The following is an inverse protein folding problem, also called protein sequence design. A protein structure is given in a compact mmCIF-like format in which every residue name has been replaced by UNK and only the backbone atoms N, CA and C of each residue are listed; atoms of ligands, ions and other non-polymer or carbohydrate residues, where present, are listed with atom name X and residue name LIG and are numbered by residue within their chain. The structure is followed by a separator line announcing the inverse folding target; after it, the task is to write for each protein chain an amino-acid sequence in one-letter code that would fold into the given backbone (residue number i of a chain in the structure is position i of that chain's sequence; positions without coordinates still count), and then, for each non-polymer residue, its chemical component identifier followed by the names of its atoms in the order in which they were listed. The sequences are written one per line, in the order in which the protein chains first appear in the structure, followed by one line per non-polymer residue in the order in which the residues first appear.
data_IF_610924599348
#
_entry.id   IF_610924599348
#
_cell.length_a   1.000
_cell.length_b   1.000
_cell.length_c   1.000
_cell.angle_alpha   90.00
_cell.angle_beta   90.00
_cell.angle_gamma   90.00
#
_symmetry.space_group_name_H-M   'P 1'
#
loop_
_entity.id
_entity.type
_entity.pdbx_description
1 polymer ?
#
# COMPACT_ATOMS: atom_id res chain seq x y z
N UNK A 1 21.77 2.84 25.57
CA UNK A 1 22.82 1.90 24.23
C UNK A 1 21.33 1.98 23.28
N UNK A 2 21.93 2.48 22.33
CA UNK A 2 21.08 3.15 20.93
C UNK A 2 19.87 2.25 20.54
N UNK A 3 19.36 3.75 20.38
CA UNK A 3 18.08 3.99 19.77
C UNK A 3 17.95 3.24 18.34
N UNK A 4 17.17 1.97 18.33
CA UNK A 4 16.94 1.51 16.72
C UNK A 4 15.35 2.16 16.43
N UNK A 5 16.42 3.08 15.72
CA UNK A 5 15.14 3.87 14.46
C UNK A 5 14.30 2.92 13.79
N UNK A 6 13.46 2.30 14.50
CA UNK A 6 12.39 0.90 13.81
C UNK A 6 11.74 2.46 12.38
N UNK A 7 12.56 2.41 11.62
CA UNK A 7 11.14 2.89 10.11
C UNK A 7 10.32 1.71 10.05
N UNK A 8 9.34 2.47 10.60
CA UNK A 8 8.36 1.79 10.63
C UNK A 8 7.56 1.79 9.04
N UNK A 9 7.94 0.66 8.38
CA UNK A 9 6.75 0.96 6.99
C UNK A 9 5.58 0.63 6.56
N UNK A 10 4.86 1.21 6.32
CA UNK A 10 3.18 0.98 6.49
C UNK A 10 3.23 -0.37 5.87
N UNK A 11 2.23 -1.11 6.17
CA UNK A 11 1.52 -2.81 6.02
C UNK A 11 0.46 -2.39 4.99
N UNK A 12 0.47 -1.12 4.75
CA UNK A 12 -0.87 -0.74 3.39
C UNK A 12 -0.49 -2.00 1.84
N UNK A 13 0.21 -2.02 1.84
CA UNK A 13 0.81 -2.39 0.39
C UNK A 13 0.73 -4.19 0.57
N UNK A 14 0.34 -4.78 2.09
CA UNK A 14 0.06 -5.80 2.44
C UNK A 14 -1.37 -6.46 1.54
N UNK A 15 -2.46 -5.47 1.92
CA UNK A 15 -3.47 -5.91 0.79
C UNK A 15 -3.70 -4.96 -0.69
N UNK A 16 -2.43 -5.02 -0.95
CA UNK A 16 -2.69 -4.78 -2.55
C UNK A 16 -2.02 -6.19 -3.23
N UNK A 17 -2.37 -6.38 -4.49
CA UNK A 17 -3.25 -7.89 -4.97
C UNK A 17 -1.35 -8.75 -4.77
N UNK A 18 -0.09 -8.12 -4.90
CA UNK A 18 0.67 -8.53 -4.59
C UNK A 18 1.45 -9.02 -3.43
N UNK A 19 0.75 -8.27 -2.12
CA UNK A 19 1.06 -8.29 -0.75
C UNK A 19 0.18 -9.78 -0.20
N UNK A 20 -1.11 -9.88 -1.01
CA UNK A 20 -2.63 -10.71 -0.64
C UNK A 20 -1.70 -11.89 -1.25
N UNK A 21 -1.24 -12.22 -2.67
CA UNK A 21 -0.54 -13.37 -2.91
C UNK A 21 0.48 -13.75 -2.03
N UNK A 22 1.38 -12.94 -2.10
CA UNK A 22 2.58 -13.26 -0.77
C UNK A 22 1.84 -13.97 0.54
N UNK A 23 1.11 -13.17 1.15
CA UNK A 23 0.04 -13.44 2.07
C UNK A 23 -0.33 -14.86 2.30
N UNK A 24 -1.11 -15.00 1.13
CA UNK A 24 -1.33 -16.61 0.74
C UNK A 24 -0.75 -17.50 0.65
N UNK A 25 0.53 -17.45 -0.25
CA UNK A 25 1.55 -18.54 -0.29
C UNK A 25 2.45 -18.59 0.87
N UNK A 26 2.47 -17.28 2.01
CA UNK A 26 3.32 -18.05 2.85
C UNK A 26 2.31 -19.03 4.12
N UNK A 27 0.54 -18.44 4.03
CA UNK A 27 0.14 -19.11 5.06
C UNK A 27 0.22 -20.87 4.18
N UNK A 28 -0.10 -20.64 2.94
CA UNK A 28 -0.04 -22.56 2.49
C UNK A 28 1.29 -23.06 3.26
N UNK A 29 2.39 -22.48 3.03
CA UNK A 29 3.58 -22.86 3.63
C UNK A 29 3.49 -23.18 5.18
N UNK A 30 3.00 -22.63 6.11
CA UNK A 30 2.85 -22.59 7.47
C UNK A 30 2.08 -23.47 7.61
N UNK A 31 0.41 -23.72 6.79
CA UNK A 31 -0.25 -24.60 6.65
C UNK A 31 0.11 -26.37 6.57
N UNK A 32 0.90 -26.11 5.37
CA UNK A 32 1.88 -27.74 5.27
C UNK A 32 2.90 -27.74 6.29
N UNK A 33 2.88 -27.35 7.16
CA UNK A 33 4.27 -27.15 7.96
C UNK A 33 5.77 -26.73 7.63
N UNK A 34 6.24 -26.12 6.47
CA UNK A 34 7.18 -26.25 6.23
C UNK A 34 8.20 -24.48 6.52
N UNK A 35 6.98 -23.94 7.16
CA UNK A 35 7.70 -22.36 6.95
C UNK A 35 6.61 -22.06 8.82
N UNK A 36 7.43 -21.72 9.76
CA UNK A 36 7.47 -20.95 10.90
C UNK A 36 6.89 -19.56 10.79
N UNK A 37 5.55 -19.60 11.54
CA UNK A 37 4.70 -18.23 11.79
C UNK A 37 5.61 -17.34 11.58
N UNK A 38 6.81 -17.09 12.85
CA UNK A 38 7.68 -15.78 12.95
C UNK A 38 8.95 -15.89 11.85
N UNK A 39 9.23 -16.54 11.09
CA UNK A 39 9.74 -16.39 9.84
C UNK A 39 8.68 -15.78 8.83
N UNK A 40 7.35 -15.83 8.42
CA UNK A 40 6.43 -15.37 7.30
C UNK A 40 6.35 -14.06 8.49
N UNK A 41 6.45 -13.65 9.17
CA UNK A 41 6.51 -12.25 9.98
C UNK A 41 7.24 -11.33 9.47
N UNK A 42 8.55 -11.88 9.47
CA UNK A 42 9.75 -11.56 8.77
C UNK A 42 9.98 -11.20 7.60
N UNK A 43 9.43 -11.87 7.10
CA UNK A 43 8.82 -11.73 5.09
C UNK A 43 8.43 -11.19 4.92
N UNK A 44 7.48 -10.55 5.75
CA UNK A 44 6.25 -9.70 5.35
C UNK A 44 6.55 -8.01 5.52
N UNK A 45 7.61 -8.28 6.91
CA UNK A 45 8.12 -6.87 7.09
C UNK A 45 9.45 -6.89 6.00
N UNK A 46 9.97 -7.58 5.44
CA UNK A 46 10.63 -7.32 4.45
C UNK A 46 9.72 -6.53 3.26
N UNK A 47 8.93 -7.30 2.84
CA UNK A 47 7.70 -7.07 1.68
C UNK A 47 7.50 -5.36 1.43
N UNK A 48 6.66 -5.42 3.53
CA UNK A 48 6.75 -3.48 3.76
C UNK A 48 7.66 -2.42 3.43
N UNK A 49 9.33 -3.01 3.36
CA UNK A 49 10.29 -2.51 3.35
C UNK A 49 10.48 -1.99 1.77
N UNK A 50 10.59 -2.99 1.14
CA UNK A 50 10.98 -3.31 -0.32
C UNK A 50 10.03 -2.64 -1.31
N UNK A 51 8.89 -3.00 -0.80
CA UNK A 51 7.74 -2.21 -2.17
C UNK A 51 7.68 -1.03 -1.50
N UNK A 52 7.84 -0.19 -0.51
CA UNK A 52 8.10 1.46 -0.19
C UNK A 52 9.01 1.70 -1.06
N UNK A 53 10.60 1.42 -0.86
CA UNK A 53 11.90 1.58 -1.47
C UNK A 53 11.02 1.25 -2.98
N UNK A 54 10.90 0.52 -3.72
CA UNK A 54 10.58 0.13 -5.40
C UNK A 54 9.44 1.30 -6.03
N UNK A 55 8.47 1.64 -5.01
CA UNK A 55 7.62 2.58 -5.61
C UNK A 55 8.23 3.72 -5.62
N UNK A 56 8.81 4.29 -4.67
CA UNK A 56 9.45 5.59 -4.48
C UNK A 56 10.51 5.85 -5.32
N UNK A 57 11.71 4.88 -5.52
CA UNK A 57 12.85 4.99 -6.62
C UNK A 57 12.47 4.43 -8.20
N UNK A 58 11.94 3.40 -8.01
CA UNK A 58 11.43 3.18 -9.44
C UNK A 58 10.35 3.74 -10.11
N UNK A 59 9.49 4.21 -9.61
CA UNK A 59 8.11 4.07 -10.55
C UNK A 59 7.85 6.04 -10.45
N UNK A 60 7.85 6.31 -11.92
CA UNK A 60 7.41 7.74 -12.04
C UNK A 60 6.86 8.11 -12.86
N UNK A 61 5.48 7.11 -13.27
CA UNK A 61 4.57 7.31 -13.81
C UNK A 61 3.73 8.08 -12.96
N UNK A 62 2.86 8.94 -13.51
CA UNK A 62 2.27 10.33 -12.70
C UNK A 62 0.59 9.68 -13.71
N UNK A 63 -0.53 10.15 -12.73
CA UNK A 63 -1.71 10.04 -13.28
C UNK A 63 -2.54 10.88 -12.51
N UNK A 64 -3.49 11.51 -12.96
CA UNK A 64 -4.42 12.59 -12.40
C UNK A 64 -6.15 11.80 -12.62
N UNK A 65 -7.16 12.23 -11.78
CA UNK A 65 -8.35 11.31 -11.30
C UNK A 65 -9.40 12.91 -11.84
N UNK A 66 -10.48 12.32 -11.51
CA UNK A 66 -11.79 13.32 -11.61
C UNK A 66 -12.86 12.41 -11.42
N UNK A 67 -14.00 12.35 -10.03
CA UNK A 67 -14.89 11.86 -9.60
C UNK A 67 -15.56 12.40 -8.83
N UNK A 68 -16.78 11.89 -8.37
CA UNK A 68 -17.36 12.64 -7.16
C UNK A 68 -17.41 11.96 -5.98
N UNK A 69 -16.93 12.77 -4.87
CA UNK A 69 -16.84 12.38 -3.73
C UNK A 69 -18.25 11.93 -2.99
N UNK A 70 -18.11 10.64 -2.83
CA UNK A 70 -19.14 9.85 -1.83
C UNK A 70 -19.10 10.14 -0.27
N UNK A 71 -18.04 9.47 0.43
CA UNK A 71 -17.80 10.10 1.46
C UNK A 71 -16.20 9.86 1.91
N UNK A 72 -15.70 10.48 3.18
CA UNK A 72 -14.37 10.46 3.66
C UNK A 72 -14.14 10.04 4.81
N UNK A 73 -13.22 9.55 4.92
CA UNK A 73 -12.54 9.75 6.58
C UNK A 73 -11.55 9.87 6.86
N UNK A 74 -10.81 10.60 7.87
CA UNK A 74 -9.96 10.80 8.50
C UNK A 74 -9.39 9.89 10.02
N UNK A 75 -8.86 9.09 10.08
CA UNK A 75 -8.18 8.57 11.38
C UNK A 75 -7.14 8.02 11.66
N UNK A 76 -6.38 7.99 12.66
CA UNK A 76 -4.93 7.28 12.51
C UNK A 76 -3.88 7.70 11.28
N UNK A 77 -3.69 9.00 11.67
CA UNK A 77 -2.94 9.68 10.60
C UNK A 77 -3.10 8.98 8.96
N UNK A 78 -4.46 8.17 8.64
CA UNK A 78 -4.94 7.55 7.41
C UNK A 78 -6.54 8.12 6.72
N UNK A 79 -6.12 8.48 5.57
CA UNK A 79 -7.10 9.11 4.68
C UNK A 79 -8.21 7.77 4.07
N UNK A 80 -9.23 7.64 3.77
CA UNK A 80 -10.13 7.11 3.46
C UNK A 80 -10.74 7.78 2.48
N UNK A 81 -11.12 7.57 1.26
CA UNK A 81 -12.02 8.06 0.32
C UNK A 81 -12.92 7.29 -0.78
N UNK A 82 -14.00 7.08 -0.62
CA UNK A 82 -14.63 6.45 -1.45
C UNK A 82 -15.35 7.34 -2.99
N UNK A 83 -15.05 7.11 -3.50
CA UNK A 83 -15.04 8.07 -4.51
C UNK A 83 -15.73 7.35 -5.80
N UNK A 84 -17.14 8.13 -6.34
CA UNK A 84 -17.85 7.72 -7.60
C UNK A 84 -17.63 8.02 -9.28
N UNK A 85 -17.99 7.09 -9.98
CA UNK A 85 -17.67 7.85 -11.30
C UNK A 85 -16.38 8.12 -11.65
N UNK A 86 -15.46 7.40 -11.12
CA UNK A 86 -13.94 8.07 -11.68
C UNK A 86 -13.67 8.17 -12.87
N UNK A 87 -12.77 8.80 -13.75
CA UNK A 87 -12.15 8.69 -14.51
C UNK A 87 -10.66 8.93 -14.35
N UNK A 88 -9.62 8.40 -14.61
CA UNK A 88 -8.33 8.19 -14.50
C UNK A 88 -7.58 8.61 -15.25
N UNK A 89 -6.76 9.59 -15.86
CA UNK A 89 -5.77 9.95 -17.31
C UNK A 89 -4.46 9.20 -17.04
N UNK A 90 -3.61 8.42 -17.04
CA UNK A 90 -1.91 8.31 -17.14
C UNK A 90 -1.61 9.21 -17.74
N UNK A 91 -0.27 9.91 -17.33
CA UNK A 91 0.33 11.06 -17.99
C UNK A 91 0.57 10.49 -19.44
N UNK A 92 1.48 10.99 -20.41
CA UNK A 92 1.49 10.54 -21.84
C UNK A 92 -0.01 10.39 -22.66
N UNK A 93 -1.07 10.32 -22.28
CA UNK A 93 -2.61 10.76 -22.95
C UNK A 93 -2.77 9.26 -23.67
N UNK A 94 -1.91 8.19 -23.23
CA UNK A 94 -2.50 6.90 -23.96
C UNK A 94 -3.19 5.93 -23.22
N UNK A 95 -3.79 6.30 -22.38
CA UNK A 95 -4.85 5.37 -21.66
C UNK A 95 -5.50 6.04 -20.32
N UNK A 96 -6.90 6.51 -20.44
CA UNK A 96 -8.33 6.62 -19.68
C UNK A 96 -8.91 5.35 -19.07
N UNK A 97 -8.92 5.40 -18.05
CA UNK A 97 -9.36 4.28 -16.85
C UNK A 97 -10.71 4.53 -16.24
N UNK A 98 -12.10 3.62 -16.90
CA UNK A 98 -13.12 4.38 -15.82
C UNK A 98 -13.43 3.19 -14.70
N UNK A 99 -13.97 4.07 -13.62
CA UNK A 99 -14.60 3.20 -12.76
C UNK A 99 -16.39 3.66 -12.07
N UNK A 100 -16.68 3.28 -11.76
CA UNK A 100 -18.47 2.98 -11.03
C UNK A 100 -18.33 4.12 -9.57
N UNK A 101 -16.96 3.12 -8.81
CA UNK A 101 -16.62 3.31 -7.74
C UNK A 101 -15.01 2.79 -7.34
N UNK A 102 -14.74 3.89 -6.56
CA UNK A 102 -13.03 3.47 -5.91
C UNK A 102 -12.97 3.96 -4.48
N UNK A 103 -12.32 2.89 -4.00
CA UNK A 103 -11.84 3.29 -2.70
C UNK A 103 -10.38 3.64 -2.18
N UNK A 104 -9.72 4.58 -2.13
CA UNK A 104 -8.43 5.06 -2.40
C UNK A 104 -7.99 5.06 -0.44
N UNK A 105 -7.57 4.85 -0.11
CA UNK A 105 -6.46 4.55 1.03
C UNK A 105 -5.41 5.43 1.30
N UNK A 106 -4.79 6.18 1.82
CA UNK A 106 -3.74 7.29 1.79
C UNK A 106 -2.94 7.18 3.43
N UNK A 107 -1.71 6.71 3.35
CA UNK A 107 -1.14 7.26 4.55
C UNK A 107 -0.69 8.39 4.49
N UNK A 108 -0.08 8.77 5.83
CA UNK A 108 0.86 9.50 5.71
C UNK A 108 2.67 10.08 5.30
N UNK A 109 2.84 10.73 4.34
CA UNK A 109 4.50 10.62 3.50
C UNK A 109 5.59 11.08 4.78
N UNK A 110 4.91 11.63 6.08
CA UNK A 110 6.06 12.06 7.11
C UNK A 110 6.35 10.35 7.53
N UNK A 111 7.14 10.64 7.54
CA UNK A 111 8.27 9.60 8.54
C UNK A 111 8.02 10.04 9.91
N UNK A 112 7.97 9.38 11.08
CA UNK A 112 7.32 9.85 12.29
C UNK A 112 8.20 9.73 13.20
N UNK A 113 9.28 10.95 12.79
CA UNK A 113 10.89 11.93 13.21
C UNK A 113 10.48 12.98 13.52
N UNK A 114 9.58 13.76 13.21
CA UNK A 114 9.38 15.43 13.47
C UNK A 114 8.16 15.59 14.63
N UNK A 115 8.80 15.54 15.49
CA UNK A 115 8.25 16.41 17.12
C UNK A 115 9.08 17.14 17.04
#
# INVERSE_FOLDING_TARGET
MAANGNTNYYDLYRHGSLGSTLTDALDDLIGAERMDPQLAMKVLMQFDRVITEALNEKVKARLTFKGSLDTYRFCDEVWTFLIKNVTFKMDGGQSVVTADKVKIVSCSAKRSDEK
#
